data_IF_016920507779
#
_entry.id   IF_016920507779
#
_cell.length_a   1.000
_cell.length_b   1.000
_cell.length_c   1.000
_cell.angle_alpha   90.00
_cell.angle_beta   90.00
_cell.angle_gamma   90.00
#
_symmetry.space_group_name_H-M   'P 1'
#
loop_
_entity.id
_entity.type
_entity.pdbx_description
1 polymer ?
#
# COMPACT_ATOMS: atom_id res chain seq x y z
N UNK A 1 9.60 -21.43 -27.24
CA UNK A 1 8.67 -21.53 -25.74
C UNK A 1 8.41 -20.81 -24.48
N UNK A 2 9.35 -19.77 -23.80
CA UNK A 2 9.49 -19.20 -23.15
C UNK A 2 8.11 -17.58 -23.24
N UNK A 3 7.83 -17.05 -24.50
CA UNK A 3 7.45 -16.21 -24.99
C UNK A 3 5.99 -16.68 -24.81
N UNK A 4 5.51 -17.50 -25.24
CA UNK A 4 4.10 -17.84 -25.24
C UNK A 4 3.69 -18.20 -24.23
N UNK A 5 4.32 -18.78 -22.94
CA UNK A 5 3.72 -19.34 -21.99
C UNK A 5 3.99 -17.84 -20.92
N UNK A 6 4.83 -17.05 -21.19
CA UNK A 6 4.42 -15.59 -20.86
C UNK A 6 3.21 -14.40 -20.95
N UNK A 7 2.74 -14.74 -22.41
CA UNK A 7 1.67 -14.01 -22.85
C UNK A 7 0.10 -14.99 -22.16
N UNK A 8 0.34 -16.16 -21.97
CA UNK A 8 -0.54 -17.32 -21.65
C UNK A 8 -1.23 -16.89 -19.87
N UNK A 9 -0.05 -16.27 -19.50
CA UNK A 9 -0.38 -15.45 -18.08
C UNK A 9 -0.85 -13.88 -18.10
N UNK A 10 -0.58 -13.46 -18.91
CA UNK A 10 -0.79 -12.12 -19.33
C UNK A 10 0.37 -11.23 -19.11
N UNK A 11 2.07 -12.03 -18.56
CA UNK A 11 2.92 -11.57 -18.61
C UNK A 11 3.59 -11.05 -20.23
N UNK A 12 4.42 -9.52 -19.71
CA UNK A 12 5.03 -8.67 -20.80
C UNK A 12 6.70 -9.50 -20.63
N UNK A 13 7.29 -9.78 -21.67
CA UNK A 13 9.45 -9.47 -21.55
C UNK A 13 9.65 -8.54 -20.05
N UNK A 14 9.37 -7.49 -20.00
CA UNK A 14 9.37 -6.66 -18.78
C UNK A 14 9.66 -7.26 -17.93
N UNK A 15 8.60 -8.28 -17.11
CA UNK A 15 8.75 -8.70 -16.13
C UNK A 15 9.61 -9.38 -15.39
N UNK A 16 10.28 -9.97 -16.38
CA UNK A 16 11.68 -10.81 -16.77
C UNK A 16 12.62 -9.62 -16.62
N UNK A 17 13.08 -8.99 -17.28
CA UNK A 17 13.56 -7.91 -17.41
C UNK A 17 14.20 -6.70 -16.51
N UNK A 18 13.11 -7.20 -15.77
CA UNK A 18 13.13 -6.02 -14.47
C UNK A 18 13.17 -7.01 -13.29
N UNK A 19 12.81 -8.14 -13.26
CA UNK A 19 13.44 -8.75 -12.24
C UNK A 19 12.01 -9.05 -11.27
N UNK A 20 11.23 -8.86 -11.88
CA UNK A 20 9.89 -9.14 -10.99
C UNK A 20 9.30 -10.38 -11.27
N UNK A 21 10.06 -11.47 -12.50
CA UNK A 21 9.24 -12.55 -12.50
C UNK A 21 11.08 -13.83 -13.05
N UNK A 22 11.43 -14.24 -12.13
CA UNK A 22 12.58 -15.24 -12.50
C UNK A 22 11.70 -16.10 -13.44
N UNK A 23 12.68 -17.35 -14.41
CA UNK A 23 12.34 -18.08 -15.31
C UNK A 23 12.36 -19.17 -14.28
N UNK A 24 12.47 -19.35 -13.03
CA UNK A 24 12.12 -20.37 -12.19
C UNK A 24 10.75 -20.47 -11.40
N UNK A 25 10.63 -19.15 -10.83
CA UNK A 25 8.67 -18.38 -10.54
C UNK A 25 8.03 -19.36 -12.06
N UNK A 26 8.48 -18.44 -12.93
CA UNK A 26 7.47 -19.05 -14.12
C UNK A 26 7.25 -20.53 -14.47
N UNK A 27 8.71 -21.06 -14.26
CA UNK A 27 8.18 -22.76 -14.17
C UNK A 27 7.23 -23.38 -13.14
N UNK A 28 7.53 -22.88 -11.88
CA UNK A 28 6.52 -23.25 -11.04
C UNK A 28 4.66 -22.58 -11.30
N UNK A 29 4.86 -21.75 -11.59
CA UNK A 29 3.77 -21.20 -11.99
C UNK A 29 3.04 -22.15 -13.65
N UNK A 30 3.74 -22.56 -14.02
CA UNK A 30 3.41 -23.40 -15.27
C UNK A 30 2.71 -25.01 -14.36
N UNK A 31 3.58 -25.17 -13.64
CA UNK A 31 3.23 -26.39 -12.71
C UNK A 31 2.27 -26.20 -11.83
N UNK A 32 2.03 -25.48 -11.01
CA UNK A 32 0.59 -24.65 -10.09
C UNK A 32 -0.57 -24.92 -11.44
N UNK A 33 -0.08 -24.55 -12.28
CA UNK A 33 -1.70 -24.44 -13.28
C UNK A 33 -1.79 -25.48 -13.52
N UNK A 34 -1.13 -26.45 -14.26
CA UNK A 34 -1.53 -28.25 -14.75
C UNK A 34 -1.83 -28.84 -13.93
N UNK A 35 -1.50 -28.34 -12.37
CA UNK A 35 -2.00 -29.55 -11.05
C UNK A 35 -3.30 -28.72 -10.51
N UNK A 36 -3.49 -27.58 -10.72
CA UNK A 36 -4.85 -27.39 -9.97
C UNK A 36 -5.75 -27.03 -10.93
N UNK A 37 -5.36 -26.67 -12.69
CA UNK A 37 -6.74 -25.90 -13.12
C UNK A 37 -6.85 -24.69 -13.31
N UNK A 38 -6.15 -24.03 -12.11
CA UNK A 38 -6.62 -22.76 -11.97
C UNK A 38 -6.07 -21.71 -12.78
N UNK A 39 -6.87 -20.93 -13.08
CA UNK A 39 -6.87 -19.72 -14.80
C UNK A 39 -6.24 -18.52 -14.13
N UNK A 40 -6.73 -18.49 -12.48
CA UNK A 40 -6.54 -16.91 -12.09
C UNK A 40 -5.68 -16.33 -12.47
N UNK A 41 -5.10 -15.80 -13.82
CA UNK A 41 -3.78 -15.48 -14.04
C UNK A 41 -2.99 -14.34 -13.38
N UNK A 42 -3.91 -13.50 -12.94
CA UNK A 42 -4.27 -12.50 -12.37
C UNK A 42 -3.33 -12.34 -10.58
N UNK A 43 -3.82 -13.46 -10.24
CA UNK A 43 -3.50 -13.83 -8.98
C UNK A 43 -2.13 -14.24 -8.70
N UNK A 44 -0.99 -14.74 -10.53
CA UNK A 44 0.30 -14.99 -10.39
C UNK A 44 0.94 -13.72 -10.33
N UNK A 45 0.44 -12.89 -11.46
CA UNK A 45 1.03 -11.70 -11.51
C UNK A 45 0.81 -11.12 -10.39
N UNK A 46 -0.30 -10.58 -9.56
CA UNK A 46 -0.31 -10.37 -8.43
C UNK A 46 0.82 -11.00 -7.17
N UNK A 47 0.94 -11.84 -7.15
CA UNK A 47 1.89 -12.48 -6.64
C UNK A 47 3.02 -12.26 -6.76
N UNK A 48 3.73 -11.89 -7.85
CA UNK A 48 4.97 -11.45 -8.70
C UNK A 48 5.20 -9.79 -7.89
N UNK A 49 4.53 -9.54 -7.88
CA UNK A 49 4.38 -8.20 -7.61
C UNK A 49 4.90 -7.86 -6.25
N UNK A 50 4.32 -8.92 -5.51
CA UNK A 50 4.33 -9.05 -3.89
C UNK A 50 5.57 -9.56 -3.48
N UNK A 51 5.98 -10.28 -4.19
CA UNK A 51 7.44 -11.05 -4.19
C UNK A 51 8.28 -10.11 -4.22
N UNK A 52 8.53 -8.95 -5.27
CA UNK A 52 9.18 -8.18 -5.46
C UNK A 52 9.22 -7.10 -4.50
N UNK A 53 7.92 -6.65 -4.02
CA UNK A 53 7.88 -5.79 -2.43
C UNK A 53 8.35 -6.09 -0.94
N UNK A 54 8.18 -7.66 -0.98
CA UNK A 54 8.55 -8.36 0.26
C UNK A 54 9.95 -8.76 0.19
N UNK A 55 10.86 -8.71 -0.90
CA UNK A 55 12.39 -8.87 -1.17
C UNK A 55 13.09 -7.89 -0.86
N UNK A 56 12.63 -6.42 -0.79
CA UNK A 56 13.42 -5.34 -0.88
C UNK A 56 13.16 -4.71 0.36
N UNK A 57 14.25 -4.49 0.83
CA UNK A 57 14.58 -3.06 1.85
C UNK A 57 14.56 -1.66 1.75
N UNK A 58 14.79 -1.73 0.04
CA UNK A 58 14.70 -0.33 -0.68
C UNK A 58 14.38 -0.65 -2.02
N UNK A 59 14.16 0.61 -2.41
CA UNK A 59 14.40 0.45 -4.52
C UNK A 59 14.75 1.86 -4.38
N UNK A 60 15.52 1.57 -5.63
CA UNK A 60 15.99 2.76 -6.56
C UNK A 60 14.67 3.30 -7.37
N UNK A 61 15.06 4.88 -7.79
CA UNK A 61 13.92 5.63 -8.70
C UNK A 61 13.43 5.19 -9.63
N UNK A 62 14.25 4.30 -10.31
CA UNK A 62 14.02 3.58 -11.71
C UNK A 62 13.46 2.57 -11.33
N UNK A 63 13.86 1.47 -10.58
CA UNK A 63 13.13 0.52 -9.96
C UNK A 63 11.54 0.27 -9.69
N UNK A 64 11.20 1.78 -9.22
CA UNK A 64 10.06 1.95 -8.66
C UNK A 64 9.02 2.40 -10.06
N UNK A 65 9.81 3.28 -10.95
CA UNK A 65 9.20 3.52 -11.65
C UNK A 65 8.96 2.45 -12.99
N UNK A 66 9.62 1.38 -12.82
CA UNK A 66 9.42 -0.05 -13.37
C UNK A 66 8.54 -0.53 -12.84
N UNK A 67 8.22 -0.37 -11.45
CA UNK A 67 7.31 -1.20 -10.64
C UNK A 67 5.50 -0.82 -11.27
N UNK A 68 5.46 0.70 -11.23
CA UNK A 68 4.42 1.68 -11.63
C UNK A 68 4.17 1.22 -12.89
N UNK A 69 4.83 1.30 -13.95
CA UNK A 69 4.59 0.70 -15.07
C UNK A 69 4.11 -0.26 -15.43
N UNK A 70 4.83 -1.38 -14.80
CA UNK A 70 4.16 -2.88 -14.67
C UNK A 70 2.60 -2.65 -14.65
N UNK A 71 2.65 -2.15 -13.08
CA UNK A 71 1.34 -2.10 -12.29
C UNK A 71 0.63 -1.37 -12.94
N UNK A 72 0.53 -0.40 -13.49
CA UNK A 72 -0.77 0.59 -14.42
C UNK A 72 -0.84 0.17 -15.69
N UNK A 73 -0.18 -0.98 -16.04
CA UNK A 73 0.34 -1.18 -17.05
C UNK A 73 -0.49 -2.82 -16.97
N UNK A 74 -0.98 -3.41 -16.32
CA UNK A 74 -1.71 -4.96 -15.87
C UNK A 74 -3.01 -4.89 -17.01
N UNK A 75 -3.34 -6.14 -17.25
CA UNK A 75 -4.47 -6.70 -18.37
C UNK A 75 -5.46 -6.47 -16.95
N UNK A 76 -5.16 -6.66 -16.05
CA UNK A 76 -6.39 -6.84 -15.18
C UNK A 76 -5.93 -5.48 -14.31
N UNK A 77 -6.62 -3.97 -14.25
CA UNK A 77 -6.71 -2.96 -14.08
C UNK A 77 -7.25 -3.09 -12.72
N UNK A 78 -7.42 -4.00 -11.88
CA UNK A 78 -8.05 -4.40 -10.05
C UNK A 78 -6.61 -4.50 -9.22
N UNK A 79 -6.16 -5.84 -10.07
CA UNK A 79 -4.97 -6.01 -9.57
C UNK A 79 -4.00 -5.50 -9.70
N UNK A 80 -3.29 -4.87 -10.94
CA UNK A 80 -1.99 -3.32 -11.27
C UNK A 80 -2.49 -2.52 -10.14
N UNK A 81 -3.70 -1.53 -10.05
CA UNK A 81 -3.69 -0.57 -9.06
C UNK A 81 -3.40 -1.44 -7.57
N UNK A 82 -4.07 -2.63 -7.16
CA UNK A 82 -3.93 -2.96 -5.89
C UNK A 82 -2.98 -3.44 -5.69
N UNK A 83 -1.63 -3.36 -6.80
CA UNK A 83 -0.03 -3.93 -6.04
C UNK A 83 0.73 -2.30 -5.98
N UNK A 84 -0.07 -1.43 -7.19
CA UNK A 84 0.40 -0.20 -7.01
C UNK A 84 0.40 0.63 -5.49
N UNK A 85 -0.95 0.44 -4.59
CA UNK A 85 -1.65 0.97 -3.50
C UNK A 85 -0.40 0.11 -2.61
N UNK A 86 -0.12 -1.06 -2.40
CA UNK A 86 0.71 -2.23 -1.63
C UNK A 86 2.13 -1.38 -1.32
N UNK A 87 2.73 -0.54 -2.80
CA UNK A 87 3.91 0.04 -2.65
C UNK A 87 3.54 1.43 -1.43
N UNK A 88 3.04 2.05 -2.24
CA UNK A 88 2.39 2.95 -1.11
C UNK A 88 2.33 2.64 0.63
N UNK A 89 2.17 1.16 1.05
CA UNK A 89 2.76 0.90 2.14
C UNK A 89 4.03 0.42 2.66
N UNK A 90 4.66 0.83 1.48
CA UNK A 90 6.31 0.11 2.20
C UNK A 90 7.18 1.25 2.62
N UNK A 91 7.56 0.95 3.93
CA UNK A 91 8.30 1.93 4.96
C UNK A 91 9.94 2.02 4.55
N UNK A 92 9.84 1.52 3.27
CA UNK A 92 11.78 1.55 3.06
C UNK A 92 11.52 2.53 2.03
N UNK A 93 10.34 3.29 0.96
CA UNK A 93 10.37 4.33 0.72
C UNK A 93 10.57 5.57 1.19
N UNK A 94 11.34 6.31 0.83
CA UNK A 94 12.51 7.73 1.35
C UNK A 94 11.29 8.30 1.20
N UNK A 95 11.17 9.80 1.55
CA UNK A 95 10.24 10.97 1.38
C UNK A 95 9.63 11.53 -0.04
N UNK A 96 10.96 11.38 -0.53
CA UNK A 96 11.15 11.85 -2.22
C UNK A 96 10.16 11.08 -3.16
N UNK A 97 10.68 9.47 -2.51
CA UNK A 97 10.21 8.70 -3.29
C UNK A 97 8.87 8.39 -3.36
N UNK A 98 8.50 8.61 -1.88
CA UNK A 98 6.70 8.27 -1.56
C UNK A 98 6.09 9.16 -2.12
N UNK A 99 6.42 10.72 -2.26
CA UNK A 99 6.11 11.85 -2.76
C UNK A 99 5.77 11.92 -4.33
N UNK A 100 6.81 11.08 -4.43
CA UNK A 100 6.91 10.94 -6.64
C UNK A 100 6.06 9.53 -6.45
N UNK A 101 5.98 8.47 -5.81
CA UNK A 101 4.66 7.76 -6.31
C UNK A 101 3.62 8.25 -6.12
N UNK A 102 3.06 8.85 -5.08
CA UNK A 102 1.72 9.65 -5.26
C UNK A 102 1.38 10.54 -6.25
N UNK A 103 2.50 11.44 -6.87
CA UNK A 103 2.15 12.36 -7.85
C UNK A 103 1.94 11.23 -9.15
N UNK A 104 2.30 10.65 -9.17
CA UNK A 104 2.47 9.49 -10.35
C UNK A 104 1.63 8.71 -10.64
N UNK A 105 0.78 8.55 -9.36
CA UNK A 105 -0.61 7.64 -9.52
C UNK A 105 -1.56 8.62 -9.31
N UNK A 106 -2.12 10.00 -8.88
CA UNK A 106 -2.62 10.89 -8.69
C UNK A 106 -2.53 11.40 -10.34
N UNK A 107 -2.15 11.42 -11.11
CA UNK A 107 -1.85 11.77 -12.57
C UNK A 107 -2.38 10.97 -13.55
N UNK A 108 -2.51 9.72 -12.65
CA UNK A 108 -3.09 8.36 -13.68
C UNK A 108 -3.93 8.16 -13.53
N UNK A 109 -4.98 8.64 -12.32
CA UNK A 109 -6.27 8.28 -12.00
C UNK A 109 -6.62 8.93 -10.42
N UNK A 110 -8.03 9.57 -10.53
CA UNK A 110 -8.63 10.41 -9.24
C UNK A 110 -9.09 8.49 -8.35
N UNK A 111 -8.89 7.91 -9.08
CA UNK A 111 -9.19 6.39 -8.08
C UNK A 111 -8.53 6.30 -6.68
N UNK A 112 -7.00 6.80 -6.56
CA UNK A 112 -6.13 6.68 -6.20
C UNK A 112 -5.90 7.52 -4.81
N UNK A 113 -6.46 8.66 -4.55
CA UNK A 113 -6.75 10.20 -4.22
C UNK A 113 -7.17 9.81 -2.80
N UNK A 114 -8.20 8.90 -2.47
CA UNK A 114 -8.27 8.19 -1.08
C UNK A 114 -7.39 7.71 -0.34
N UNK A 115 -6.76 6.33 -1.38
CA UNK A 115 -5.26 5.83 -0.75
C UNK A 115 -4.24 6.68 -0.35
N UNK A 116 -3.68 7.55 -1.25
CA UNK A 116 -2.66 8.28 -1.13
C UNK A 116 -3.05 9.10 -0.25
N UNK A 117 -4.20 10.09 0.30
CA UNK A 117 -4.33 10.81 1.27
C UNK A 117 -4.13 9.93 2.65
N UNK A 118 -5.07 8.69 2.94
CA UNK A 118 -4.87 7.64 3.97
C UNK A 118 -3.45 7.39 4.39
N UNK A 119 -2.39 7.00 3.04
CA UNK A 119 -0.99 6.68 3.32
C UNK A 119 0.19 8.29 4.04
N UNK A 120 -0.68 9.37 3.27
CA UNK A 120 0.10 10.36 3.76
C UNK A 120 0.14 10.70 5.15
N UNK A 121 -1.14 10.94 5.34
CA UNK A 121 -1.56 10.63 6.79
C UNK A 121 -0.78 9.89 7.90
N UNK A 122 -0.75 8.35 7.75
CA UNK A 122 -0.52 7.27 8.43
C UNK A 122 1.44 7.38 8.40
N UNK A 123 1.60 8.17 7.54
CA UNK A 123 3.03 8.00 7.17
C UNK A 123 3.45 9.40 8.36
N UNK A 124 2.96 10.48 8.16
CA UNK A 124 2.97 11.49 8.63
C UNK A 124 3.01 11.43 10.57
N UNK A 125 2.23 10.50 10.52
CA UNK A 125 2.27 10.06 12.16
C UNK A 125 2.82 9.00 12.28
N UNK A 126 3.55 8.32 11.83
CA UNK A 126 4.87 7.44 11.91
C UNK A 126 5.96 8.43 12.23
N UNK A 127 6.31 9.37 11.33
CA UNK A 127 7.28 9.87 11.27
C UNK A 127 7.48 11.04 12.64
N UNK A 128 6.30 11.72 12.93
CA UNK A 128 6.33 12.61 13.90
C UNK A 128 5.09 12.52 14.74
N UNK A 129 4.82 11.32 15.86
CA UNK A 129 3.80 11.32 16.56
C UNK A 129 3.20 11.64 16.96
N UNK A 130 3.61 12.84 17.95
CA UNK A 130 3.85 14.29 18.85
C UNK A 130 3.20 15.27 18.14
N UNK A 131 3.51 15.32 16.86
CA UNK A 131 3.10 16.85 16.05
C UNK A 131 1.37 17.35 16.33
N UNK A 132 1.31 17.76 17.12
CA UNK A 132 -0.41 18.28 17.22
C UNK A 132 -1.10 19.16 15.62
N UNK A 133 -0.21 19.67 15.06
CA UNK A 133 -1.02 19.75 14.20
C UNK A 133 -1.15 18.53 12.83
N UNK A 134 -0.12 17.81 12.96
CA UNK A 134 -0.50 16.35 11.98
C UNK A 134 -1.80 15.41 12.74
N UNK A 135 -1.73 15.33 14.27
CA UNK A 135 -2.83 14.58 14.96
C UNK A 135 -4.20 15.50 14.35
N UNK A 136 -3.92 16.60 14.71
CA UNK A 136 -5.22 17.30 14.00
C UNK A 136 -5.70 16.87 12.53
N UNK A 137 -5.07 16.85 11.88
CA UNK A 137 -5.29 16.98 10.16
C UNK A 137 -5.60 15.53 10.07
N UNK A 138 -4.85 14.43 11.07
CA UNK A 138 -5.85 13.05 10.54
C UNK A 138 -6.78 12.59 11.46
N UNK A 139 -7.58 13.74 12.83
CA UNK A 139 -8.18 13.25 13.53
C UNK A 139 -9.75 13.64 11.87
N UNK A 140 -9.30 15.21 11.65
CA UNK A 140 -10.05 15.82 10.51
C UNK A 140 -10.21 14.99 9.24
N UNK A 141 -9.44 13.89 8.87
CA UNK A 141 -9.04 13.01 7.84
C UNK A 141 -10.64 12.31 7.48
N UNK A 142 -11.21 12.12 8.50
CA UNK A 142 -12.64 11.33 8.65
C UNK A 142 -12.09 9.76 8.23
N UNK A 143 -10.89 9.56 8.03
CA UNK A 143 -10.61 8.12 7.58
C UNK A 143 -10.45 7.15 8.96
N UNK A 144 -11.52 6.01 9.14
CA UNK A 144 -11.39 5.22 10.05
C UNK A 144 -9.84 4.47 10.47
N UNK A 145 -9.23 4.41 9.64
CA UNK A 145 -7.73 3.77 9.50
C UNK A 145 -7.09 4.73 10.03
N UNK A 146 -6.87 5.84 9.87
CA UNK A 146 -5.81 6.87 10.26
C UNK A 146 -6.31 7.38 11.80
N UNK A 147 -7.50 7.38 11.93
CA UNK A 147 -8.19 7.70 13.53
C UNK A 147 -7.96 6.23 14.15
N UNK A 148 -7.78 5.32 13.81
CA UNK A 148 -7.22 4.02 14.77
C UNK A 148 -5.93 4.29 14.93
N UNK A 149 -4.84 4.36 13.87
CA UNK A 149 -3.40 4.59 14.20
C UNK A 149 -3.29 5.79 14.83
N UNK A 150 -4.02 6.88 14.77
CA UNK A 150 -4.25 7.92 15.61
C UNK A 150 -4.65 7.64 17.32
N UNK A 151 -5.40 6.69 17.57
CA UNK A 151 -6.03 6.99 18.74
C UNK A 151 -5.04 5.94 19.49
N UNK A 152 -4.22 4.89 18.75
CA UNK A 152 -3.36 3.87 18.82
C UNK A 152 -1.90 4.15 19.44
N UNK A 153 -1.34 5.46 19.26
CA UNK A 153 0.03 6.14 19.35
C UNK A 153 0.01 6.55 20.68
N UNK A 154 1.32 6.30 21.38
CA UNK A 154 1.46 6.58 23.27
C UNK A 154 1.62 8.18 23.23
N UNK A 155 2.00 9.01 22.37
CA UNK A 155 2.24 10.23 22.78
C UNK A 155 0.77 11.27 22.08
N UNK A 156 -0.86 11.31 22.32
CA UNK A 156 -1.43 11.72 21.77
C UNK A 156 -2.17 12.82 22.83
N UNK A 157 -2.32 13.56 22.42
CA UNK A 157 -2.66 15.24 22.88
C UNK A 157 -3.90 14.59 23.80
N UNK A 158 -4.26 14.70 25.34
CA UNK A 158 -5.44 14.67 25.64
C UNK A 158 -6.51 15.44 24.70
N UNK A 159 -6.45 16.36 24.57
CA UNK A 159 -7.37 16.93 23.62
C UNK A 159 -8.00 16.07 22.22
N UNK A 160 -6.72 15.73 21.39
CA UNK A 160 -7.64 14.48 20.54
C UNK A 160 -8.05 13.34 20.42
N UNK A 161 -7.76 13.01 22.14
CA UNK A 161 -8.28 11.88 22.34
C UNK A 161 -9.93 12.34 23.05
N UNK A 162 -10.23 13.30 23.85
CA UNK A 162 -11.80 14.06 24.08
C UNK A 162 -12.03 13.57 22.49
N UNK A 163 -11.57 14.41 21.72
CA UNK A 163 -12.14 14.68 20.67
C UNK A 163 -12.15 13.35 19.40
N UNK A 164 -11.29 11.97 19.74
CA UNK A 164 -11.89 11.04 19.18
C UNK A 164 -12.70 10.09 20.20
N UNK A 165 -13.08 10.21 21.57
CA UNK A 165 -13.82 9.76 22.41
C UNK A 165 -15.85 9.97 21.80
N UNK A 166 -15.54 11.22 21.72
CA UNK A 166 -16.97 11.65 20.78
C UNK A 166 -17.45 11.40 19.95
N UNK A 167 -16.43 12.27 18.61
CA UNK A 167 -16.47 11.98 17.24
C UNK A 167 -15.60 11.31 16.45
N UNK A 168 -14.91 10.31 17.09
CA UNK A 168 -14.19 9.18 16.55
C UNK A 168 -15.33 7.99 15.77
N UNK A 169 -14.97 8.02 14.13
CA UNK A 169 -15.70 7.75 13.17
C UNK A 169 -15.93 6.34 13.38
N UNK A 170 -15.38 5.14 13.66
CA UNK A 170 -15.48 3.69 14.20
C UNK A 170 -15.62 3.80 15.44
N UNK A 171 -16.69 2.87 16.18
CA UNK A 171 -16.98 2.69 17.47
C UNK A 171 -15.81 2.20 18.33
N UNK A 172 -14.44 1.79 17.47
CA UNK A 172 -13.45 1.01 18.62
C UNK A 172 -12.37 1.88 18.11
N UNK A 173 -12.71 3.14 17.53
CA UNK A 173 -11.63 4.76 17.93
C UNK A 173 -12.28 4.92 19.19
N UNK A 174 -13.42 5.24 19.02
CA UNK A 174 -14.56 6.30 20.21
C UNK A 174 -13.66 5.60 21.52
N UNK A 175 -13.94 3.89 21.79
CA UNK A 175 -13.80 2.58 22.78
C UNK A 175 -12.51 3.37 23.54
N UNK A 176 -10.93 2.64 22.31
CA UNK A 176 -9.92 3.09 22.82
C UNK A 176 -9.55 4.56 23.54
N UNK A 177 -10.18 5.53 22.93
CA UNK A 177 -10.03 7.01 23.15
C UNK A 177 -10.54 6.67 24.90
N UNK A 178 -11.50 6.43 24.85
CA UNK A 178 -12.38 6.90 26.17
C UNK A 178 -11.91 6.13 27.39
N UNK A 179 -11.21 4.73 27.24
CA UNK A 179 -10.70 3.99 27.54
C UNK A 179 -8.84 4.74 28.45
N UNK A 180 -8.13 5.41 27.31
CA UNK A 180 -7.05 5.84 27.93
C UNK A 180 -7.25 7.54 28.12
N UNK A 181 -8.20 8.38 27.86
CA UNK A 181 -8.51 9.44 28.82
C UNK A 181 -8.90 9.10 30.26
N UNK A 182 -9.46 7.81 31.31
CA UNK A 182 -9.66 7.61 32.04
C UNK A 182 -8.49 6.93 32.81
N UNK A 183 -7.37 6.39 32.03
CA UNK A 183 -6.08 5.77 32.96
C UNK A 183 -5.30 7.16 32.77
N UNK A 184 -5.33 7.85 32.22
CA UNK A 184 -4.36 9.44 32.63
C UNK A 184 -5.23 10.64 33.27
N UNK A 185 -6.09 9.74 34.36
CA UNK A 185 -6.84 10.93 35.01
C UNK A 185 -5.95 10.09 36.64
#
# INVERSE_FOLDING_TARGET
MEASQLRRFGYTSLWLAHGFLTPADLHAQIEELESSGDTSFEHYRYGSFMRWLKARDSASDEELERFLDLALGDPDRHMGHSAAIELLQRRWLNDAQFDAVCERLQRTSSHFDTHIRRHSHLRALANDPGNAEIQQRSLDSGDGVVQEALADLDEVSPQILAALAEKGVVRRVRSIAKQRLGQRR
#
